data_IF_499843311153
#
_entry.id   IF_499843311153
#
_cell.length_a   1.000
_cell.length_b   1.000
_cell.length_c   1.000
_cell.angle_alpha   90.00
_cell.angle_beta   90.00
_cell.angle_gamma   90.00
#
_symmetry.space_group_name_H-M   'P 1'
#
loop_
_entity.id
_entity.type
_entity.pdbx_description
1 polymer ?
#
# COMPACT_ATOMS: atom_id res chain seq x y z
N UNK A 1 -20.90 -40.96 -19.70
CA UNK A 1 -20.53 -39.99 -18.12
C UNK A 1 -18.87 -39.57 -18.46
N UNK A 2 -18.96 -39.00 -18.96
CA UNK A 2 -17.39 -37.85 -18.83
C UNK A 2 -17.26 -36.41 -19.00
N UNK A 3 -17.87 -35.65 -17.88
CA UNK A 3 -18.03 -34.21 -18.06
C UNK A 3 -18.14 -33.50 -17.18
N UNK A 4 -17.40 -33.58 -16.03
CA UNK A 4 -17.27 -32.98 -15.14
C UNK A 4 -15.50 -33.01 -14.20
N UNK A 5 -14.65 -33.11 -15.40
CA UNK A 5 -12.96 -33.06 -14.93
C UNK A 5 -12.42 -32.23 -14.61
N UNK A 6 -13.05 -30.79 -15.77
CA UNK A 6 -12.29 -29.29 -15.37
C UNK A 6 -12.54 -28.55 -14.78
N UNK A 7 -13.59 -28.90 -13.61
CA UNK A 7 -13.53 -28.17 -12.02
C UNK A 7 -13.21 -28.81 -11.21
N UNK A 8 -11.69 -29.44 -11.17
CA UNK A 8 -10.91 -29.78 -9.83
C UNK A 8 -9.92 -28.75 -9.66
N UNK A 9 -10.77 -27.68 -8.61
CA UNK A 9 -10.06 -27.11 -7.69
C UNK A 9 -9.12 -27.37 -6.88
N UNK A 10 -7.99 -27.04 -6.95
CA UNK A 10 -6.96 -27.31 -6.13
C UNK A 10 -6.87 -27.86 -4.76
N UNK A 11 -6.16 -28.88 -4.40
CA UNK A 11 -6.98 -28.83 -2.67
C UNK A 11 -6.53 -28.03 -1.90
N UNK A 12 -5.45 -26.81 -2.22
CA UNK A 12 -4.64 -25.83 -1.51
C UNK A 12 -5.51 -24.47 -1.53
N UNK A 13 -6.55 -24.65 -2.39
CA UNK A 13 -7.80 -23.16 -2.50
C UNK A 13 -8.86 -23.89 -1.54
N UNK A 14 -9.52 -24.66 -1.54
CA UNK A 14 -9.73 -25.31 -0.22
C UNK A 14 -9.75 -25.10 1.05
N UNK A 15 -8.52 -25.13 1.55
CA UNK A 15 -7.51 -24.99 3.09
C UNK A 15 -7.62 -22.97 2.84
N UNK A 16 -8.02 -22.09 1.90
CA UNK A 16 -7.47 -20.61 1.78
C UNK A 16 -9.23 -20.47 2.03
N UNK A 17 -10.23 -20.68 1.37
CA UNK A 17 -11.72 -20.69 1.68
C UNK A 17 -12.40 -19.92 3.48
N UNK A 18 -11.81 -20.54 4.07
CA UNK A 18 -12.30 -20.22 5.99
C UNK A 18 -11.27 -18.79 6.11
N UNK A 19 -9.82 -18.70 5.76
CA UNK A 19 -9.34 -17.44 5.76
C UNK A 19 -9.69 -15.98 5.19
N UNK A 20 -10.90 -16.34 3.92
CA UNK A 20 -11.76 -15.11 3.65
C UNK A 20 -12.83 -15.30 4.01
N UNK A 21 -13.24 -15.18 4.88
CA UNK A 21 -14.35 -15.59 5.64
C UNK A 21 -14.56 -14.09 6.51
N UNK A 22 -15.80 -13.38 5.87
CA UNK A 22 -15.80 -12.01 6.29
C UNK A 22 -16.18 -11.32 7.61
N UNK A 23 -16.54 -12.21 8.47
CA UNK A 23 -16.65 -12.01 10.12
C UNK A 23 -15.12 -12.17 10.62
N UNK A 24 -14.14 -12.96 9.73
CA UNK A 24 -12.55 -12.89 10.14
C UNK A 24 -11.91 -11.73 9.69
N UNK A 25 -12.04 -11.06 8.60
CA UNK A 25 -11.73 -10.12 7.44
C UNK A 25 -11.41 -8.47 8.65
N UNK A 26 -12.74 -8.85 9.12
CA UNK A 26 -13.63 -7.29 10.05
C UNK A 26 -13.15 -7.59 11.60
N UNK A 27 -12.45 -8.72 11.76
CA UNK A 27 -11.44 -8.93 12.96
C UNK A 27 -10.66 -8.49 12.90
N UNK A 28 -9.89 -8.92 11.43
CA UNK A 28 -8.17 -8.52 11.05
C UNK A 28 -8.51 -7.43 10.88
N UNK A 29 -9.37 -6.75 10.71
CA UNK A 29 -9.37 -5.22 9.66
C UNK A 29 -8.39 -4.13 10.33
N UNK A 30 -8.51 -3.66 11.56
CA UNK A 30 -7.81 -2.74 11.78
C UNK A 30 -6.08 -3.54 11.97
N UNK A 31 -5.61 -4.58 11.86
CA UNK A 31 -4.30 -4.92 11.94
C UNK A 31 -3.82 -5.11 10.37
N UNK A 32 -4.94 -5.13 9.35
CA UNK A 32 -4.32 -5.14 8.40
C UNK A 32 -4.17 -3.12 7.74
N UNK A 33 -4.82 -3.02 8.21
CA UNK A 33 -5.03 -1.15 8.12
C UNK A 33 -3.80 -0.72 8.79
N UNK A 34 -3.59 -0.94 10.16
CA UNK A 34 -1.89 -0.87 10.62
C UNK A 34 -1.06 -0.88 9.90
N UNK A 35 -0.84 -2.18 9.15
CA UNK A 35 -0.03 -2.79 8.35
C UNK A 35 0.03 -2.26 6.49
N UNK A 36 -0.85 -1.68 6.67
CA UNK A 36 -0.85 -1.29 5.20
C UNK A 36 -0.88 0.32 5.38
N UNK A 37 -1.06 0.80 6.25
CA UNK A 37 -0.58 2.06 6.34
C UNK A 37 1.06 2.10 6.84
N UNK A 38 1.45 1.09 7.16
CA UNK A 38 3.17 1.17 7.44
C UNK A 38 3.57 0.94 6.50
N UNK A 39 2.96 -0.13 5.74
CA UNK A 39 3.96 -0.19 4.55
C UNK A 39 3.58 1.11 3.13
N UNK A 40 2.68 1.63 3.19
CA UNK A 40 2.76 2.80 2.32
C UNK A 40 3.07 3.79 2.99
N UNK A 41 3.49 4.55 3.79
CA UNK A 41 4.54 5.49 4.83
C UNK A 41 5.84 4.48 4.43
N UNK A 42 6.17 3.32 4.07
CA UNK A 42 7.93 3.07 3.88
C UNK A 42 7.51 3.07 2.41
N UNK A 43 6.68 2.86 1.80
CA UNK A 43 6.90 3.36 0.17
C UNK A 43 7.16 4.71 -0.28
N UNK A 44 6.62 5.64 0.42
CA UNK A 44 6.30 6.89 0.14
C UNK A 44 7.93 7.48 0.44
N UNK A 45 8.78 6.50 1.57
CA UNK A 45 9.77 7.17 1.96
C UNK A 45 11.30 6.73 0.69
N UNK A 46 10.38 5.18 0.19
CA UNK A 46 11.73 4.79 -0.78
C UNK A 46 11.34 6.02 -2.03
N UNK A 47 10.06 6.44 -2.03
CA UNK A 47 9.84 6.85 -3.74
C UNK A 47 10.19 8.80 -3.13
N UNK A 48 10.33 9.14 -2.16
CA UNK A 48 10.83 10.56 -1.15
C UNK A 48 12.09 11.43 -2.12
N UNK A 49 13.06 10.56 -2.85
CA UNK A 49 13.93 11.18 -3.35
C UNK A 49 13.19 11.79 -5.03
N UNK A 50 12.04 11.26 -5.22
CA UNK A 50 11.62 11.94 -6.55
C UNK A 50 10.83 13.16 -6.64
N UNK A 51 10.81 14.21 -7.21
CA UNK A 51 10.33 15.75 -7.36
C UNK A 51 8.71 15.50 -7.54
N UNK A 52 8.32 14.70 -7.90
CA UNK A 52 6.44 14.36 -7.85
C UNK A 52 6.25 14.11 -6.60
N UNK A 53 6.58 12.93 -5.87
CA UNK A 53 6.27 12.96 -4.66
C UNK A 53 6.61 14.13 -3.44
N UNK A 54 7.29 14.43 -3.44
CA UNK A 54 7.64 15.80 -2.62
C UNK A 54 6.60 16.72 -2.89
N UNK A 55 6.59 17.05 -3.92
CA UNK A 55 5.68 18.60 -4.52
C UNK A 55 4.16 17.67 -4.08
N UNK A 56 3.61 16.79 -4.59
CA UNK A 56 2.12 16.40 -4.55
C UNK A 56 1.75 15.97 -3.14
N UNK A 57 2.87 15.18 -2.20
CA UNK A 57 2.66 14.12 -0.92
C UNK A 57 2.86 14.86 0.18
N UNK A 58 4.51 15.55 0.13
CA UNK A 58 5.05 15.99 1.25
C UNK A 58 4.90 17.16 1.55
N UNK A 59 4.88 17.75 0.29
CA UNK A 59 4.37 19.42 0.72
C UNK A 59 3.19 19.58 1.62
N UNK A 60 2.17 18.80 1.42
CA UNK A 60 1.09 18.82 2.06
C UNK A 60 0.87 18.49 3.14
N UNK A 61 1.80 18.20 3.89
CA UNK A 61 2.13 17.59 5.52
C UNK A 61 1.45 19.17 6.17
N UNK A 62 0.75 18.98 6.98
CA UNK A 62 0.70 20.28 7.73
C UNK A 62 2.11 20.98 8.43
N UNK A 63 2.95 20.01 9.43
CA UNK A 63 3.86 20.14 9.85
C UNK A 63 4.86 20.32 9.82
N UNK A 64 5.35 19.33 8.30
CA UNK A 64 6.52 18.97 8.20
C UNK A 64 6.45 19.03 6.34
N UNK A 65 5.75 19.56 5.55
CA UNK A 65 5.70 20.26 4.56
C UNK A 65 6.61 21.55 3.73
N UNK A 66 6.73 22.32 4.68
CA UNK A 66 8.25 23.25 4.47
C UNK A 66 9.28 22.90 4.38
N UNK A 67 9.57 22.01 5.36
CA UNK A 67 11.04 21.10 4.90
C UNK A 67 11.17 20.66 3.53
N UNK A 68 10.31 19.68 3.23
CA UNK A 68 10.19 19.46 1.44
C UNK A 68 10.09 20.57 0.45
N UNK A 69 9.23 21.09 0.97
CA UNK A 69 8.73 22.49 -0.57
C UNK A 69 10.38 23.57 -0.02
N UNK A 70 11.24 23.70 1.04
CA UNK A 70 12.58 23.98 0.33
C UNK A 70 13.36 23.13 -0.07
N UNK A 71 13.35 21.86 0.32
CA UNK A 71 14.60 20.87 -0.93
C UNK A 71 14.00 20.98 -1.98
N UNK A 72 12.60 20.89 -2.77
CA UNK A 72 12.27 20.98 -4.07
C UNK A 72 12.80 22.65 -4.43
N UNK A 73 13.00 23.13 -3.84
CA UNK A 73 13.31 25.07 -4.34
C UNK A 73 14.42 24.90 -4.64
N UNK A 74 14.91 24.21 -3.59
CA UNK A 74 16.75 24.31 -3.88
C UNK A 74 17.32 22.73 -4.91
N UNK A 75 16.29 22.09 -5.33
CA UNK A 75 16.87 21.19 -6.72
C UNK A 75 16.10 21.79 -7.90
N UNK A 76 15.21 23.05 -7.96
CA UNK A 76 14.72 23.36 -9.23
C UNK A 76 15.76 24.48 -9.65
N UNK A 77 16.31 25.13 -8.67
CA UNK A 77 18.02 26.28 -9.23
C UNK A 77 18.87 25.47 -9.37
N UNK A 78 19.00 24.39 -9.16
CA UNK A 78 20.34 23.17 -9.41
C UNK A 78 20.47 22.69 -11.31
N UNK A 79 19.04 22.78 -11.33
CA UNK A 79 18.33 22.67 -12.97
C UNK A 79 18.33 23.59 -13.75
#
# INVERSE_FOLDING_TARGET
MLLNSFVTVAPWIRTLRPALHPKRIANYSTSIATWGAFAGIAALFFIEPTSLARRDIFTNIPVVGGFWQKKLDAMELKD
#
